data_IF_221961456709
#
_entry.id   IF_221961456709
#
_cell.length_a   1.000
_cell.length_b   1.000
_cell.length_c   1.000
_cell.angle_alpha   90.00
_cell.angle_beta   90.00
_cell.angle_gamma   90.00
#
_symmetry.space_group_name_H-M   'P 1'
#
loop_
_entity.id
_entity.type
_entity.pdbx_description
1 polymer ?
#
# COMPACT_ATOMS: atom_id res chain seq x y z
N UNK A 1 34.28 3.66 6.75
CA UNK A 1 34.31 2.46 8.18
C UNK A 1 35.87 2.42 9.15
N UNK A 2 36.11 3.94 9.74
CA UNK A 2 37.29 3.81 9.98
C UNK A 2 37.69 4.04 11.21
N UNK A 3 36.22 4.38 11.84
CA UNK A 3 36.77 4.08 13.68
C UNK A 3 36.10 2.29 14.17
N UNK A 4 35.82 1.51 12.98
CA UNK A 4 34.89 0.32 12.94
C UNK A 4 33.22 0.49 13.91
N UNK A 5 32.64 1.34 13.67
CA UNK A 5 31.70 1.75 14.04
C UNK A 5 30.71 1.50 12.23
N UNK A 6 29.67 0.61 12.59
CA UNK A 6 29.20 -0.19 11.66
C UNK A 6 27.93 0.83 11.29
N UNK A 7 27.51 1.19 9.85
CA UNK A 7 26.31 2.08 9.06
C UNK A 7 25.34 1.46 8.68
N UNK A 8 24.54 1.07 8.77
CA UNK A 8 22.75 0.48 8.11
C UNK A 8 22.22 1.43 7.49
N UNK A 9 21.52 1.42 6.10
CA UNK A 9 20.99 2.32 5.36
C UNK A 9 20.10 1.07 4.83
N UNK A 10 18.53 1.80 4.11
CA UNK A 10 17.82 1.41 3.68
C UNK A 10 18.21 1.57 2.08
N UNK A 11 17.61 0.63 0.91
CA UNK A 11 18.01 0.40 0.03
C UNK A 11 17.19 1.60 -0.70
N UNK A 12 16.16 2.37 -0.20
CA UNK A 12 15.48 2.79 -0.79
C UNK A 12 13.73 2.60 -1.43
N UNK A 13 12.84 2.93 -1.48
CA UNK A 13 11.51 2.40 -2.14
C UNK A 13 11.15 3.08 -3.65
N UNK A 14 12.00 3.26 -4.86
CA UNK A 14 11.79 3.51 -6.19
C UNK A 14 11.77 2.19 -7.08
N UNK A 15 12.30 1.17 -6.28
CA UNK A 15 11.83 -0.01 -6.92
C UNK A 15 10.55 -0.29 -7.52
N UNK A 16 9.98 -1.40 -8.51
CA UNK A 16 11.18 -2.93 -8.69
C UNK A 16 11.93 -2.47 -9.87
N UNK A 17 12.17 -1.63 -10.51
CA UNK A 17 13.05 -1.14 -12.07
C UNK A 17 14.48 -1.85 -11.63
N UNK A 18 15.42 -2.07 -11.97
CA UNK A 18 16.81 -2.61 -12.10
C UNK A 18 17.18 -1.19 -11.94
N UNK A 19 18.63 -1.64 -11.27
CA UNK A 19 19.31 -0.13 -10.57
C UNK A 19 18.37 1.12 -9.70
N UNK A 20 17.41 0.83 -9.22
CA UNK A 20 17.06 1.59 -8.41
C UNK A 20 17.79 2.34 -7.32
N UNK A 21 18.60 0.98 -6.54
CA UNK A 21 19.00 0.93 -5.12
C UNK A 21 19.75 2.68 -5.04
N UNK A 22 19.79 3.22 -3.95
CA UNK A 22 19.95 4.62 -3.44
C UNK A 22 21.04 4.49 -2.26
N UNK A 23 21.32 3.23 -1.78
CA UNK A 23 22.43 2.99 -0.66
C UNK A 23 23.54 2.27 -1.61
N UNK A 24 24.59 2.86 -2.30
CA UNK A 24 25.85 2.73 -2.95
C UNK A 24 26.87 2.48 -2.29
N UNK A 25 27.29 3.22 -1.41
CA UNK A 25 28.69 3.07 -0.47
C UNK A 25 28.74 1.98 -0.56
N UNK A 26 29.97 1.57 -0.82
CA UNK A 26 30.69 0.05 -0.43
C UNK A 26 30.83 -0.09 1.43
N UNK A 27 30.91 0.75 1.99
CA UNK A 27 30.75 0.26 3.17
C UNK A 27 29.79 0.82 3.99
N UNK A 28 28.62 0.88 3.47
CA UNK A 28 27.56 0.88 4.04
C UNK A 28 26.77 -0.76 4.05
N UNK A 29 26.50 -1.23 5.21
CA UNK A 29 25.28 -2.61 5.46
C UNK A 29 23.89 -1.75 4.30
N UNK A 30 24.22 -1.94 2.92
CA UNK A 30 22.28 -2.01 2.68
C UNK A 30 20.87 -2.92 2.71
N UNK A 31 20.22 -2.21 3.08
CA UNK A 31 19.01 -3.55 3.51
C UNK A 31 18.04 -3.34 2.96
N UNK A 32 17.46 -4.52 2.15
CA UNK A 32 16.16 -4.66 1.54
C UNK A 32 14.78 -4.68 2.45
N UNK A 33 13.68 -4.39 2.06
CA UNK A 33 12.40 -4.82 2.64
C UNK A 33 12.11 -6.22 1.64
N UNK A 34 11.31 -7.34 2.77
CA UNK A 34 10.90 -8.46 2.85
C UNK A 34 9.41 -8.31 3.36
N UNK A 35 8.98 -9.35 2.58
CA UNK A 35 7.22 -9.36 3.67
C UNK A 35 7.35 -10.53 4.69
N UNK A 36 6.77 -10.19 5.58
CA UNK A 36 6.67 -11.71 6.92
C UNK A 36 5.27 -12.80 6.51
N UNK A 37 5.46 -13.49 7.37
CA UNK A 37 4.23 -14.17 7.35
C UNK A 37 2.74 -13.53 7.94
N UNK A 38 2.73 -12.34 8.66
CA UNK A 38 2.09 -12.35 9.17
C UNK A 38 1.28 -10.96 7.81
N UNK A 39 -0.59 -10.77 7.98
CA UNK A 39 -1.01 -10.39 7.31
C UNK A 39 -1.93 -9.38 7.77
N UNK A 40 -2.42 -8.35 7.58
CA UNK A 40 -2.84 -7.44 8.07
C UNK A 40 -4.23 -7.68 6.44
N UNK A 41 -5.80 -8.36 7.50
CA UNK A 41 -6.73 -8.42 6.77
C UNK A 41 -8.15 -7.31 7.32
N UNK A 42 -8.28 -7.10 6.16
CA UNK A 42 -10.16 -6.06 6.26
C UNK A 42 -10.92 -6.69 5.88
N UNK A 43 -12.15 -7.68 6.65
CA UNK A 43 -13.25 -7.87 6.02
C UNK A 43 -14.23 -6.76 5.49
N UNK A 44 -15.02 -6.84 4.27
CA UNK A 44 -15.59 -6.07 4.07
C UNK A 44 -17.46 -6.65 3.43
N UNK A 45 -18.35 -6.80 4.36
CA UNK A 45 -19.35 -7.58 4.25
C UNK A 45 -20.69 -6.85 3.64
N UNK A 46 -21.08 -6.98 2.17
CA UNK A 46 -21.80 -6.10 1.05
C UNK A 46 -23.33 -6.45 1.76
N UNK A 47 -24.21 -5.62 1.39
CA UNK A 47 -25.72 -5.51 1.20
C UNK A 47 -26.20 -6.98 0.94
N UNK A 48 -25.27 -7.67 -0.39
CA UNK A 48 -26.35 -8.68 -0.84
C UNK A 48 -25.52 -9.91 0.43
N UNK A 49 -24.88 -9.74 1.40
CA UNK A 49 -24.40 -10.83 2.34
C UNK A 49 -22.98 -11.28 2.07
N UNK A 50 -22.00 -10.97 0.72
CA UNK A 50 -21.26 -11.23 0.57
C UNK A 50 -19.84 -10.79 1.14
N UNK A 51 -19.01 -11.36 1.38
CA UNK A 51 -18.00 -10.94 2.28
C UNK A 51 -16.42 -10.71 1.55
N UNK A 52 -15.71 -9.96 1.28
CA UNK A 52 -14.39 -9.60 0.66
C UNK A 52 -13.77 -9.30 1.67
N UNK A 53 -12.17 -9.80 1.18
CA UNK A 53 -11.14 -10.18 2.09
C UNK A 53 -10.49 -8.88 1.36
N UNK A 54 -10.24 -7.97 2.37
CA UNK A 54 -9.03 -6.75 1.61
C UNK A 54 -7.98 -7.03 2.66
N UNK A 55 -6.98 -6.11 1.72
CA UNK A 55 -5.90 -5.39 2.97
C UNK A 55 -5.73 -4.32 3.06
N UNK A 56 -5.73 -4.22 4.43
CA UNK A 56 -5.79 -2.63 4.68
C UNK A 56 -5.56 -2.68 6.59
N UNK A 57 -5.00 -1.07 7.02
CA UNK A 57 -5.09 -1.27 8.27
C UNK A 57 -6.13 -0.58 9.00
N UNK A 58 -7.37 -1.19 9.15
CA UNK A 58 -8.53 -0.77 9.05
C UNK A 58 -8.41 -0.37 10.91
N UNK A 59 -8.54 0.86 11.63
CA UNK A 59 -8.34 1.53 12.95
C UNK A 59 -10.23 1.60 13.36
N UNK A 60 -11.00 1.73 12.55
CA UNK A 60 -11.94 2.14 12.66
C UNK A 60 -13.05 0.97 13.15
N UNK A 61 -13.95 1.19 14.23
CA UNK A 61 -15.30 0.21 14.70
C UNK A 61 -16.43 0.65 13.90
N UNK A 62 -17.00 -0.29 13.18
CA UNK A 62 -17.91 -0.01 12.46
C UNK A 62 -19.24 -0.02 13.19
N UNK A 63 -18.90 -0.48 14.73
CA UNK A 63 -20.51 -1.00 15.63
C UNK A 63 -21.61 -1.77 14.47
N UNK A 64 -21.54 -2.21 13.77
CA UNK A 64 -22.34 -3.08 12.87
C UNK A 64 -23.13 -1.91 12.08
N UNK A 65 -22.67 -0.52 11.65
CA UNK A 65 -23.46 0.56 10.39
C UNK A 65 -22.94 0.33 9.20
N UNK A 66 -23.66 0.21 8.84
CA UNK A 66 -23.68 0.30 7.42
C UNK A 66 -24.18 1.55 6.55
N UNK A 67 -23.26 1.61 5.52
CA UNK A 67 -23.31 2.75 4.76
C UNK A 67 -23.59 2.71 2.71
N UNK A 68 -24.43 3.56 2.33
CA UNK A 68 -24.98 3.14 0.91
C UNK A 68 -23.23 3.48 0.24
N UNK A 69 -23.32 2.22 -0.92
CA UNK A 69 -22.17 2.26 -1.79
C UNK A 69 -22.83 2.19 -3.07
N UNK A 70 -22.03 3.27 -3.78
CA UNK A 70 -22.24 3.47 -5.54
C UNK A 70 -20.83 3.12 -5.70
N UNK A 71 -21.69 2.54 -7.19
CA UNK A 71 -20.25 2.47 -8.06
C UNK A 71 -19.95 3.72 -8.38
N UNK A 72 -18.23 4.42 -8.63
CA UNK A 72 -18.24 5.74 -9.18
C UNK A 72 -18.17 5.77 -10.45
N UNK A 73 -18.32 5.24 -11.53
CA UNK A 73 -18.53 5.75 -13.13
C UNK A 73 -19.97 5.91 -12.76
N UNK A 74 -20.58 5.62 -12.27
CA UNK A 74 -22.48 5.76 -12.23
C UNK A 74 -22.65 6.81 -11.31
N UNK A 75 -21.59 7.26 -10.28
CA UNK A 75 -21.94 8.67 -9.87
C UNK A 75 -21.54 9.61 -10.52
N UNK A 76 -20.72 9.35 -11.49
CA UNK A 76 -20.39 10.63 -12.52
C UNK A 76 -21.71 10.92 -13.07
N UNK A 77 -21.73 12.46 -13.03
CA UNK A 77 -23.20 13.01 -14.01
C UNK A 77 -22.68 13.34 -15.88
N UNK A 78 -23.23 12.78 -16.49
CA UNK A 78 -23.16 12.81 -18.00
C UNK A 78 -23.07 14.30 -18.54
N UNK A 79 -22.15 15.73 -17.51
CA UNK A 79 -21.93 16.58 -18.08
C UNK A 79 -20.22 16.27 -17.70
N UNK A 80 -19.67 15.55 -17.14
CA UNK A 80 -17.85 15.61 -17.29
C UNK A 80 -17.74 14.99 -17.95
N UNK A 81 -16.96 15.57 -19.64
CA UNK A 81 -16.08 14.74 -20.39
C UNK A 81 -14.51 14.87 -19.76
N UNK A 82 -14.48 14.13 -18.55
CA UNK A 82 -13.08 14.28 -18.07
C UNK A 82 -12.43 12.94 -18.51
N UNK A 83 -11.94 12.71 -19.25
CA UNK A 83 -10.90 11.36 -19.40
C UNK A 83 -10.13 11.55 -18.47
N UNK A 84 -9.70 10.91 -17.62
CA UNK A 84 -9.09 10.30 -17.06
C UNK A 84 -7.77 9.96 -17.98
N UNK A 85 -6.49 10.79 -17.95
CA UNK A 85 -5.21 10.11 -18.61
C UNK A 85 -5.11 9.28 -17.58
N UNK A 86 -4.70 7.79 -18.52
CA UNK A 86 -3.74 6.96 -18.23
C UNK A 86 -1.92 7.61 -18.03
#
# INVERSE_FOLDING_TARGET
MSKGILTVNAVGNTGPNIASVTSLAPWMLTVAASTTNRVFVTKVVLGDGKTLVGRSVNVFDLKGKKFPLVYGKSAASSASNVTCAE
#
